data_IF_461964544712
#
_entry.id   IF_461964544712
#
_cell.length_a   1.000
_cell.length_b   1.000
_cell.length_c   1.000
_cell.angle_alpha   90.00
_cell.angle_beta   90.00
_cell.angle_gamma   90.00
#
_symmetry.space_group_name_H-M   'P 1'
#
loop_
_entity.id
_entity.type
_entity.pdbx_description
1 polymer ?
#
# COMPACT_ATOMS: atom_id res chain seq x y z
N UNK A 1 1.46 -8.84 1.56
CA UNK A 1 0.32 -8.08 2.36
C UNK A 1 -0.54 -9.31 3.46
N UNK A 2 0.28 -10.58 3.72
CA UNK A 2 -0.48 -11.52 4.70
C UNK A 2 -0.24 -11.08 5.97
N UNK A 3 0.43 -10.30 6.62
CA UNK A 3 0.72 -10.25 7.58
C UNK A 3 0.04 -9.20 8.51
N UNK A 4 -1.36 -8.88 8.10
CA UNK A 4 -2.86 -8.18 8.90
C UNK A 4 -3.72 -9.17 8.40
N UNK A 5 -4.69 -9.35 9.29
CA UNK A 5 -5.64 -10.14 9.30
C UNK A 5 -6.17 -9.60 8.86
N UNK A 6 -7.52 -9.40 7.52
CA UNK A 6 -8.43 -8.94 6.93
C UNK A 6 -9.50 -8.33 7.78
N UNK A 7 -9.21 -7.41 8.37
CA UNK A 7 -10.31 -6.59 10.05
C UNK A 7 -11.03 -5.95 9.03
N UNK A 8 -12.54 -6.03 9.42
CA UNK A 8 -13.84 -5.51 8.34
C UNK A 8 -13.71 -3.96 8.29
N UNK A 9 -12.50 -3.38 9.13
CA UNK A 9 -12.42 -1.86 8.79
C UNK A 9 -11.49 -1.54 7.69
N UNK A 10 -10.69 -2.76 7.31
CA UNK A 10 -9.79 -2.44 6.15
C UNK A 10 -9.59 -3.01 5.17
N UNK A 11 -10.41 -1.43 4.65
CA UNK A 11 -10.95 -1.01 2.82
C UNK A 11 -9.70 -1.89 2.16
N UNK A 12 -10.16 -3.51 1.35
CA UNK A 12 -9.30 -4.41 0.70
C UNK A 12 -10.32 -4.04 -0.84
N UNK A 13 -9.18 -3.74 -2.39
CA UNK A 13 -10.09 -3.33 -2.74
C UNK A 13 -10.52 -4.77 -3.53
N UNK A 14 -11.99 -4.57 -4.20
CA UNK A 14 -12.86 -5.72 -5.05
C UNK A 14 -12.13 -6.17 -6.10
N UNK A 15 -11.49 -7.81 -6.36
CA UNK A 15 -10.79 -8.22 -7.09
C UNK A 15 -11.84 -8.88 -8.55
N UNK A 16 -13.18 -9.16 -7.99
CA UNK A 16 -13.97 -9.30 -8.87
C UNK A 16 -15.27 -8.18 -9.66
N UNK A 17 -14.74 -7.30 -10.43
CA UNK A 17 -15.83 -5.97 -10.18
C UNK A 17 -17.15 -6.18 -11.19
N UNK A 18 -18.14 -6.35 -10.50
CA UNK A 18 -19.32 -6.64 -11.01
C UNK A 18 -20.44 -5.64 -11.17
N UNK A 19 -19.82 -4.40 -10.74
CA UNK A 19 -20.80 -3.25 -10.78
C UNK A 19 -19.86 -2.03 -10.93
N UNK A 20 -20.53 -0.95 -11.28
CA UNK A 20 -20.05 0.26 -11.45
C UNK A 20 -19.65 0.84 -10.12
N UNK A 21 -20.39 0.72 -8.57
CA UNK A 21 -20.08 1.28 -7.68
C UNK A 21 -18.52 0.38 -7.22
N UNK A 22 -18.44 -0.40 -7.33
CA UNK A 22 -17.27 -1.03 -6.78
C UNK A 22 -15.98 -0.90 -7.91
N UNK A 23 -16.18 -0.57 -9.14
CA UNK A 23 -15.22 0.48 -9.87
C UNK A 23 -14.84 1.70 -9.30
N UNK A 24 -16.02 2.34 -8.92
CA UNK A 24 -15.45 3.83 -8.26
C UNK A 24 -14.81 3.65 -6.99
N UNK A 25 -15.61 2.96 -5.83
CA UNK A 25 -14.47 2.12 -4.86
C UNK A 25 -13.44 1.83 -5.11
N UNK A 26 -12.98 0.89 -5.91
CA UNK A 26 -11.86 0.86 -6.23
C UNK A 26 -10.85 1.95 -6.91
N UNK A 27 -11.07 2.88 -7.32
CA UNK A 27 -10.70 3.88 -7.67
C UNK A 27 -10.33 4.97 -6.62
N UNK A 28 -11.51 5.38 -6.02
CA UNK A 28 -11.21 6.18 -4.20
C UNK A 28 -10.00 5.19 -3.73
N UNK A 29 -10.14 3.98 -3.77
CA UNK A 29 -9.10 3.21 -2.38
C UNK A 29 -8.03 3.12 -3.24
N UNK A 30 -7.73 3.10 -4.36
CA UNK A 30 -6.37 3.09 -5.20
C UNK A 30 -5.25 4.68 -5.10
N UNK A 31 -6.57 5.76 -5.31
CA UNK A 31 -6.28 7.22 -4.86
C UNK A 31 -5.31 7.38 -3.13
N UNK A 32 -6.38 6.83 -2.26
CA UNK A 32 -5.86 6.36 -0.72
C UNK A 32 -4.77 6.05 -0.57
N UNK A 33 -4.94 4.58 -1.18
CA UNK A 33 -3.66 3.22 -1.18
C UNK A 33 -2.23 4.27 -1.59
N UNK A 34 -1.88 5.00 -2.90
CA UNK A 34 -1.56 5.60 -3.50
C UNK A 34 -0.46 6.65 -2.66
N UNK A 35 -0.83 7.32 -2.02
CA UNK A 35 -0.51 8.61 -0.85
C UNK A 35 -0.43 7.75 0.40
N UNK A 36 -1.06 6.93 0.63
CA UNK A 36 -0.14 5.53 1.82
C UNK A 36 0.78 5.27 1.53
N UNK A 37 1.05 4.43 0.49
CA UNK A 37 2.38 4.11 -0.11
C UNK A 37 3.76 5.20 0.48
N UNK A 38 2.91 6.58 -0.87
CA UNK A 38 4.17 7.34 -0.77
C UNK A 38 4.68 8.07 0.58
N UNK A 39 4.00 8.23 1.25
CA UNK A 39 3.76 8.61 2.81
C UNK A 39 4.85 7.87 3.46
N UNK A 40 4.71 6.04 3.53
CA UNK A 40 5.47 5.24 4.28
C UNK A 40 6.53 4.88 3.62
N UNK A 41 6.83 5.13 2.18
CA UNK A 41 8.26 5.38 1.09
C UNK A 41 8.86 6.01 2.13
N UNK A 42 8.44 7.70 1.66
CA UNK A 42 9.13 8.85 2.67
C UNK A 42 9.41 8.48 4.11
N UNK A 43 8.50 7.93 4.53
CA UNK A 43 8.95 8.13 5.84
C UNK A 43 10.31 6.41 6.14
N UNK A 44 10.11 5.33 5.59
CA UNK A 44 11.03 4.34 5.66
C UNK A 44 12.07 5.26 5.31
N UNK A 45 12.23 6.01 3.86
CA UNK A 45 13.90 6.58 3.04
C UNK A 45 14.15 7.68 4.76
N UNK A 46 13.50 8.01 5.06
CA UNK A 46 13.83 9.19 6.27
C UNK A 46 14.42 8.74 7.47
N UNK A 47 13.80 7.54 8.02
CA UNK A 47 14.40 6.50 8.89
C UNK A 47 15.20 5.44 9.00
N UNK A 48 15.87 5.43 8.14
CA UNK A 48 16.99 4.47 7.36
C UNK A 48 17.62 4.03 9.19
N UNK A 49 18.12 4.40 9.80
CA UNK A 49 18.46 4.26 11.49
C UNK A 49 17.70 3.40 12.39
N UNK A 50 16.13 2.99 11.34
CA UNK A 50 15.49 2.16 11.94
C UNK A 50 16.02 0.80 11.49
N UNK A 51 16.55 0.65 10.10
CA UNK A 51 16.13 -0.42 9.17
C UNK A 51 17.51 -1.34 9.91
N UNK A 52 16.98 -2.35 10.86
CA UNK A 52 18.27 -3.26 11.00
C UNK A 52 18.96 -3.86 9.85
N UNK A 53 18.65 -3.77 8.89
CA UNK A 53 19.75 -4.67 7.88
C UNK A 53 20.45 -3.36 6.77
N UNK A 54 20.67 -2.35 7.21
CA UNK A 54 21.53 -0.87 6.78
C UNK A 54 21.19 -1.04 4.98
N UNK A 55 20.23 -1.48 4.04
CA UNK A 55 20.42 -1.87 2.53
C UNK A 55 19.27 -0.69 1.93
N UNK A 56 19.96 -0.26 0.77
CA UNK A 56 19.09 0.96 0.59
C UNK A 56 17.57 0.15 0.15
N UNK A 57 16.60 0.73 -0.07
CA UNK A 57 15.49 0.71 -0.81
C UNK A 57 14.78 0.55 -1.68
N UNK A 58 16.06 1.16 -2.85
CA UNK A 58 16.25 1.23 -4.17
C UNK A 58 15.97 -0.15 -4.87
N UNK A 59 16.47 -1.56 -4.16
CA UNK A 59 16.38 -2.19 -4.73
C UNK A 59 15.32 -3.02 -5.31
N UNK A 60 14.29 -3.04 -4.62
CA UNK A 60 12.81 -3.15 -4.40
C UNK A 60 11.65 -3.00 -5.72
N UNK A 61 11.99 -2.10 -6.49
CA UNK A 61 10.89 -1.49 -7.40
C UNK A 61 11.45 -1.51 -8.83
N UNK A 62 12.36 -2.50 -9.44
CA UNK A 62 12.33 -3.04 -10.82
C UNK A 62 12.04 -3.97 -11.03
N UNK A 63 10.53 -4.22 -11.39
CA UNK A 63 9.92 -5.36 -11.51
C UNK A 63 8.86 -5.20 -12.24
#
# INVERSE_FOLDING_TARGET
DSGYPNLCWLLTPVRNLRTDAERNYNEAHGRTSRVKERTIGLLKARFQCLHISGVPWTMGLIR
#
